data_IF_315284420408
#
_entry.id   IF_315284420408
#
_cell.length_a   1.000
_cell.length_b   1.000
_cell.length_c   1.000
_cell.angle_alpha   90.00
_cell.angle_beta   90.00
_cell.angle_gamma   90.00
#
_symmetry.space_group_name_H-M   'P 1'
#
loop_
_entity.id
_entity.type
_entity.pdbx_description
1 polymer ?
#
# COMPACT_ATOMS: atom_id res chain seq x y z
N UNK A 1 -0.98 -32.24 -13.09
CA UNK A 1 -0.99 -31.43 -11.84
C UNK A 1 0.41 -29.97 -11.58
N UNK A 2 1.29 -30.35 -11.85
CA UNK A 2 2.62 -29.30 -12.05
C UNK A 2 2.01 -27.86 -12.74
N UNK A 3 1.63 -27.74 -14.12
CA UNK A 3 0.72 -26.72 -14.30
C UNK A 3 0.19 -25.88 -13.05
N UNK A 4 -0.83 -26.43 -12.85
CA UNK A 4 -1.87 -26.16 -11.69
C UNK A 4 -1.16 -25.22 -10.44
N UNK A 5 0.19 -25.79 -9.76
CA UNK A 5 0.53 -25.27 -8.90
C UNK A 5 1.74 -23.84 -9.20
N UNK A 6 2.25 -24.12 -10.52
CA UNK A 6 2.77 -22.86 -11.48
C UNK A 6 2.44 -22.13 -10.76
N UNK A 7 0.99 -21.90 -11.97
CA UNK A 7 0.23 -20.80 -11.79
C UNK A 7 -0.56 -20.21 -10.80
N UNK A 8 -0.78 -21.12 -9.48
CA UNK A 8 -1.17 -20.85 -8.83
C UNK A 8 -0.05 -19.73 -7.30
N UNK A 9 1.26 -20.57 -7.58
CA UNK A 9 2.06 -19.60 -7.08
C UNK A 9 2.73 -18.02 -7.35
N UNK A 10 2.49 -18.24 -9.10
CA UNK A 10 2.97 -17.14 -9.87
C UNK A 10 1.59 -15.97 -9.84
N UNK A 11 0.54 -16.47 -9.30
CA UNK A 11 -1.05 -15.23 -9.05
C UNK A 11 -0.98 -14.94 -7.46
N UNK A 12 -0.19 -15.49 -6.50
CA UNK A 12 0.32 -15.11 -4.98
C UNK A 12 1.51 -14.14 -4.81
N UNK A 13 2.32 -14.64 -5.60
CA UNK A 13 3.93 -13.94 -6.14
C UNK A 13 3.01 -12.58 -6.85
N UNK A 14 2.44 -12.29 -7.76
CA UNK A 14 1.66 -10.90 -8.22
C UNK A 14 0.72 -9.82 -7.72
N UNK A 15 0.04 -11.29 -6.97
CA UNK A 15 -0.86 -9.92 -5.68
C UNK A 15 -0.26 -9.23 -4.14
N UNK A 16 1.13 -10.29 -3.87
CA UNK A 16 2.06 -9.43 -3.12
C UNK A 16 2.91 -8.58 -3.38
N UNK A 17 3.21 -8.54 -4.59
CA UNK A 17 3.87 -7.37 -5.29
C UNK A 17 2.94 -5.76 -5.34
N UNK A 18 1.41 -6.07 -6.25
CA UNK A 18 0.80 -5.32 -6.03
C UNK A 18 0.13 -4.68 -4.49
N UNK A 19 0.71 -5.79 -3.36
CA UNK A 19 -0.23 -4.86 -2.05
C UNK A 19 1.21 -4.01 -2.25
N UNK A 20 2.46 -4.60 -2.24
CA UNK A 20 3.79 -3.78 -1.86
C UNK A 20 3.79 -2.34 -2.61
N UNK A 21 3.59 -2.63 -3.84
CA UNK A 21 3.51 -1.81 -4.62
C UNK A 21 2.40 -0.53 -4.32
N UNK A 22 0.72 -0.72 -3.90
CA UNK A 22 0.17 0.12 -3.36
C UNK A 22 0.81 0.45 -1.84
N UNK A 23 1.16 0.24 -1.35
CA UNK A 23 1.63 0.93 -0.15
C UNK A 23 2.50 1.89 0.00
N UNK A 24 3.63 1.62 -1.32
CA UNK A 24 4.35 2.35 -2.23
C UNK A 24 3.83 3.46 -2.69
N UNK A 25 2.49 3.29 -3.44
CA UNK A 25 1.99 4.37 -4.02
C UNK A 25 1.06 5.55 -3.14
N UNK A 26 0.52 4.72 -2.13
CA UNK A 26 -0.24 5.44 -0.67
C UNK A 26 0.95 6.60 0.01
N UNK A 27 2.07 5.66 0.14
CA UNK A 27 3.03 6.80 0.78
C UNK A 27 2.77 7.74 0.05
N UNK A 28 3.20 7.90 -1.69
CA UNK A 28 3.66 8.70 -2.32
C UNK A 28 2.46 9.65 -2.33
N UNK A 29 1.46 9.44 -2.32
CA UNK A 29 -0.29 10.32 -2.05
C UNK A 29 -0.11 11.22 -1.21
N UNK A 30 0.15 10.23 0.08
CA UNK A 30 0.35 11.60 1.59
C UNK A 30 1.16 12.05 1.64
N UNK A 31 2.22 11.76 1.09
CA UNK A 31 3.54 13.12 0.67
C UNK A 31 3.44 14.32 0.07
N UNK A 32 2.42 13.74 -1.16
CA UNK A 32 1.87 15.08 -2.43
C UNK A 32 0.86 15.72 -1.41
N UNK A 33 0.01 15.04 -1.27
CA UNK A 33 -1.47 15.69 0.04
C UNK A 33 -0.47 16.71 0.96
N UNK A 34 0.26 16.13 1.74
CA UNK A 34 1.27 16.75 3.05
C UNK A 34 1.67 18.36 2.56
N UNK A 35 2.57 17.93 1.54
CA UNK A 35 3.52 19.04 0.21
C UNK A 35 2.57 19.93 0.30
N UNK A 36 1.32 19.86 -0.82
CA UNK A 36 0.15 20.46 -1.18
C UNK A 36 -1.14 21.61 -0.08
N UNK A 37 -0.93 20.59 1.42
CA UNK A 37 -1.72 21.74 2.40
C UNK A 37 -0.66 22.86 2.66
N UNK A 38 0.81 22.60 3.40
CA UNK A 38 1.78 23.12 3.20
C UNK A 38 2.07 24.38 2.91
N UNK A 39 2.05 24.01 1.02
CA UNK A 39 2.34 24.94 0.22
C UNK A 39 1.26 25.72 -0.29
N UNK A 40 0.10 24.89 -0.55
CA UNK A 40 -1.11 25.88 -1.22
C UNK A 40 -1.84 25.78 -0.44
N UNK A 41 -2.08 25.68 0.49
CA UNK A 41 -3.75 25.35 1.72
C UNK A 41 -4.64 25.04 0.93
N UNK A 42 -4.22 23.87 0.18
CA UNK A 42 -5.89 23.30 -0.64
C UNK A 42 -6.31 22.93 0.13
N UNK A 43 -7.88 22.55 -0.32
CA UNK A 43 -9.10 22.07 0.96
C UNK A 43 -8.81 20.54 0.55
N UNK A 44 -9.21 19.96 1.84
CA UNK A 44 -9.20 17.88 1.44
C UNK A 44 -9.72 17.82 0.30
N UNK A 45 -11.03 17.69 0.05
CA UNK A 45 -11.44 17.40 -0.92
C UNK A 45 -11.09 17.43 -2.56
N UNK A 46 -10.57 18.48 -2.45
CA UNK A 46 -9.24 18.41 -4.12
C UNK A 46 -8.74 17.85 -3.95
N UNK A 47 -7.48 17.57 -3.03
CA UNK A 47 -6.39 16.52 -2.56
C UNK A 47 -7.14 15.12 -3.01
N UNK A 48 -8.43 15.06 -2.02
CA UNK A 48 -8.70 13.80 -2.55
C UNK A 48 -9.28 13.48 -3.97
N UNK A 49 -9.94 14.96 -4.88
CA UNK A 49 -10.28 13.96 -5.97
C UNK A 49 -9.01 13.58 -6.74
N UNK A 50 -7.64 14.40 -6.24
CA UNK A 50 -6.53 14.59 -6.99
C UNK A 50 -6.03 12.92 -7.01
N UNK A 51 -6.19 12.39 -5.81
CA UNK A 51 -5.49 11.31 -5.57
C UNK A 51 -6.63 10.09 -5.93
N UNK A 52 -7.71 10.54 -5.97
CA UNK A 52 -8.70 9.45 -6.43
C UNK A 52 -8.27 8.81 -8.13
N UNK A 53 -7.71 10.04 -8.81
CA UNK A 53 -7.00 9.11 -10.53
C UNK A 53 -5.76 8.53 -10.48
N UNK A 54 -5.42 7.82 -8.82
CA UNK A 54 -4.30 6.67 -8.78
C UNK A 54 -4.43 5.41 -9.27
N UNK A 55 -3.49 4.84 -9.90
CA UNK A 55 -4.18 3.36 -10.36
C UNK A 55 -4.48 2.18 -9.28
N UNK A 56 -3.68 2.31 -8.20
CA UNK A 56 -3.77 1.50 -7.25
C UNK A 56 -4.36 1.81 -6.16
N UNK A 57 -4.46 3.14 -5.81
CA UNK A 57 -5.09 3.72 -4.19
C UNK A 57 -5.97 4.59 -4.73
N UNK A 58 -6.35 4.88 -5.98
CA UNK A 58 -7.36 5.83 -6.18
C UNK A 58 -8.84 5.92 -5.35
N UNK A 59 -9.25 4.46 -5.80
CA UNK A 59 -10.65 3.82 -5.51
C UNK A 59 -11.09 4.01 -4.27
N UNK A 60 -9.80 4.02 -2.84
CA UNK A 60 -9.94 4.62 -1.98
C UNK A 60 -10.45 5.97 -1.69
N UNK A 61 -9.33 6.89 -2.40
CA UNK A 61 -9.70 8.43 -2.22
C UNK A 61 -11.04 8.53 -2.57
N UNK A 62 -11.45 8.15 -4.34
CA UNK A 62 -12.99 8.52 -4.36
C UNK A 62 -14.22 8.20 -3.16
N UNK A 63 -13.73 7.07 -2.71
CA UNK A 63 -14.54 6.43 -1.90
C UNK A 63 -14.40 7.71 -0.61
N UNK A 64 -13.45 7.87 -0.09
CA UNK A 64 -13.30 8.99 0.78
C UNK A 64 -14.36 10.21 0.42
N UNK A 65 -14.00 10.77 -0.84
CA UNK A 65 -14.29 11.81 -1.44
C UNK A 65 -15.89 11.79 -1.71
N UNK A 66 -16.74 10.90 -1.43
CA UNK A 66 -17.79 10.44 -1.90
C UNK A 66 -18.56 10.61 -0.76
N UNK A 67 -18.12 9.98 0.71
CA UNK A 67 -18.42 10.45 1.56
C UNK A 67 -17.99 11.80 2.08
N UNK A 68 -17.24 12.62 1.87
CA UNK A 68 -17.37 14.07 1.90
C UNK A 68 -18.41 14.74 1.69
N UNK A 69 -18.61 14.34 0.42
CA UNK A 69 -19.93 14.97 -0.42
C UNK A 69 -21.15 14.50 -0.03
N UNK A 70 -21.12 13.82 0.62
CA UNK A 70 -22.54 13.67 1.49
C UNK A 70 -22.92 13.96 2.93
N UNK A 71 -21.53 14.57 3.37
CA UNK A 71 -21.68 15.52 4.42
C UNK A 71 -21.36 14.48 5.78
N UNK A 72 -20.41 13.67 5.10
CA UNK A 72 -19.67 12.96 6.74
C UNK A 72 -18.52 13.30 6.61
N UNK A 73 -18.22 13.65 8.16
CA UNK A 73 -17.16 14.50 8.78
C UNK A 73 -15.59 13.70 7.76
N UNK A 74 -14.83 14.54 8.18
CA UNK A 74 -13.28 14.10 7.47
C UNK A 74 -13.05 12.75 7.63
N UNK A 75 -12.90 12.79 9.23
CA UNK A 75 -12.55 11.65 10.15
C UNK A 75 -13.10 9.86 9.13
N UNK A 76 -14.46 10.20 9.14
CA UNK A 76 -15.76 9.01 9.67
C UNK A 76 -15.55 9.06 7.39
N UNK A 77 -15.34 9.50 6.98
CA UNK A 77 -15.11 9.55 5.48
C UNK A 77 -13.76 8.92 4.87
N UNK A 78 -12.71 9.30 5.81
CA UNK A 78 -11.48 8.88 5.63
C UNK A 78 -11.56 7.28 5.77
N UNK A 79 -11.52 6.70 7.32
CA UNK A 79 -12.06 5.48 7.97
C UNK A 79 -12.90 4.83 6.43
N UNK A 80 -13.76 4.70 6.37
CA UNK A 80 -14.50 4.47 5.43
C UNK A 80 -14.05 4.20 3.92
N UNK A 81 -13.07 5.15 3.35
CA UNK A 81 -12.28 5.20 2.18
C UNK A 81 -11.62 3.73 2.08
N UNK A 82 -10.71 3.78 3.51
CA UNK A 82 -9.80 2.68 3.65
C UNK A 82 -9.92 1.52 4.24
N UNK A 83 -10.99 1.28 4.76
CA UNK A 83 -11.64 0.14 5.52
C UNK A 83 -11.58 -1.08 4.64
N UNK A 84 -11.61 -1.40 3.22
CA UNK A 84 -11.24 -2.18 2.53
C UNK A 84 -9.85 -2.49 1.83
N UNK A 85 -8.69 -1.39 2.39
CA UNK A 85 -7.82 -1.28 1.74
C UNK A 85 -6.76 -2.78 2.01
N UNK A 86 -6.28 -3.19 0.98
CA UNK A 86 -5.00 -4.18 1.26
C UNK A 86 -3.88 -3.58 1.02
N UNK A 87 -2.82 -4.41 2.01
CA UNK A 87 -2.64 -4.78 2.80
C UNK A 87 -3.36 -4.26 3.85
N UNK A 88 -3.75 -5.64 4.78
CA UNK A 88 -4.29 -4.59 6.30
C UNK A 88 -3.53 -3.61 7.06
N UNK A 89 -2.14 -3.90 7.48
CA UNK A 89 -1.77 -3.09 8.01
C UNK A 89 -1.37 -2.06 7.33
N UNK A 90 -1.63 -1.87 6.02
CA UNK A 90 -1.44 0.09 5.44
C UNK A 90 -2.70 0.34 5.82
N UNK A 91 -4.10 -0.77 6.01
CA UNK A 91 -5.36 0.16 6.47
C UNK A 91 -5.09 0.36 7.90
N UNK A 92 -4.67 -0.20 8.69
CA UNK A 92 -4.06 0.15 10.19
C UNK A 92 -3.87 1.85 9.77
N UNK A 93 -2.81 1.53 9.51
CA UNK A 93 -2.00 3.28 9.76
C UNK A 93 -2.69 4.31 9.12
N UNK A 94 -3.55 3.98 8.04
CA UNK A 94 -4.44 5.22 7.50
C UNK A 94 -5.34 5.32 8.48
N UNK A 95 -5.97 4.05 9.15
CA UNK A 95 -7.04 4.44 10.27
C UNK A 95 -6.51 5.06 11.41
N UNK A 96 -5.09 4.60 12.19
CA UNK A 96 -4.51 5.09 12.98
C UNK A 96 -4.05 7.09 12.80
N UNK A 97 -4.21 7.37 11.39
CA UNK A 97 -3.81 8.94 11.05
C UNK A 97 -5.25 9.70 11.28
N UNK A 98 -5.24 10.60 12.38
CA UNK A 98 -6.06 11.45 13.06
C UNK A 98 -6.00 12.59 12.03
N UNK A 99 -6.59 13.09 11.29
CA UNK A 99 -7.15 14.44 10.09
C UNK A 99 -7.86 15.35 11.06
N UNK A 100 -7.44 15.82 12.37
CA UNK A 100 -8.16 16.23 12.89
C UNK A 100 -7.80 17.71 13.98
N UNK A 101 -7.84 18.46 13.47
CA UNK A 101 -7.04 19.61 14.30
C UNK A 101 -7.00 21.17 13.41
N UNK A 102 -5.68 21.66 13.18
CA UNK A 102 -5.22 22.62 12.37
C UNK A 102 -4.47 21.73 11.10
N UNK A 103 -3.58 22.71 10.08
CA UNK A 103 -2.89 22.23 9.06
C UNK A 103 -1.94 21.74 9.71
N UNK A 104 -1.00 22.24 10.71
CA UNK A 104 0.10 21.73 11.04
C UNK A 104 0.29 20.41 11.91
N UNK A 105 -0.86 19.89 12.36
CA UNK A 105 -1.41 18.47 13.02
C UNK A 105 -1.55 17.69 11.47
N UNK A 106 -2.76 17.86 10.77
CA UNK A 106 -2.71 17.07 9.60
C UNK A 106 -1.77 16.55 8.44
N UNK A 107 -0.72 17.75 8.21
CA UNK A 107 0.41 17.59 7.69
C UNK A 107 1.48 16.55 8.62
N UNK A 108 1.48 16.58 9.73
CA UNK A 108 2.34 16.20 10.70
C UNK A 108 2.25 14.46 10.83
N UNK A 109 0.45 14.14 10.92
CA UNK A 109 -0.34 12.77 10.81
C UNK A 109 0.15 12.33 9.66
N UNK A 110 0.04 13.18 8.34
CA UNK A 110 -0.11 12.85 6.97
C UNK A 110 1.50 12.34 6.87
N UNK A 111 2.82 13.06 7.30
CA UNK A 111 4.18 12.79 7.15
C UNK A 111 4.50 11.47 7.86
N UNK A 112 3.58 11.51 9.20
CA UNK A 112 4.19 9.80 10.03
C UNK A 112 3.42 8.70 9.43
N UNK A 113 2.22 8.56 8.47
CA UNK A 113 1.39 7.45 7.90
C UNK A 113 2.77 7.91 6.59
N UNK A 114 3.52 8.81 6.24
CA UNK A 114 4.50 8.49 5.16
C UNK A 114 5.40 7.52 5.35
N UNK A 115 5.97 7.76 6.57
CA UNK A 115 7.23 7.31 7.03
C UNK A 115 6.71 5.38 7.25
N UNK A 116 5.80 5.12 8.10
CA UNK A 116 4.88 4.08 7.80
C UNK A 116 4.77 3.14 6.92
N UNK A 117 4.05 3.44 5.90
CA UNK A 117 4.00 3.25 4.78
C UNK A 117 5.26 2.69 4.16
N UNK A 118 6.02 3.45 4.12
CA UNK A 118 7.64 3.49 3.49
C UNK A 118 8.33 2.26 4.07
N UNK A 119 8.18 2.13 5.53
CA UNK A 119 8.83 0.96 6.57
C UNK A 119 8.06 0.06 6.13
N UNK A 120 6.47 0.42 5.96
CA UNK A 120 5.89 -1.14 5.49
C UNK A 120 6.13 -1.97 4.03
N UNK A 121 6.27 -1.20 2.97
CA UNK A 121 6.41 -1.30 2.00
C UNK A 121 8.19 -2.08 1.62
N UNK A 122 9.33 -1.37 2.26
CA UNK A 122 10.42 -2.21 2.60
C UNK A 122 10.56 -3.08 2.73
N UNK A 123 9.41 -3.35 4.46
CA UNK A 123 9.46 -4.43 4.87
C UNK A 123 9.67 -5.98 3.85
N UNK A 124 8.35 -5.66 3.40
CA UNK A 124 7.36 -6.25 2.31
C UNK A 124 8.37 -6.65 0.90
N UNK A 125 9.63 -5.62 0.40
CA UNK A 125 10.12 -5.77 -0.20
C UNK A 125 11.62 -6.77 0.10
N UNK A 126 12.03 -6.81 1.26
CA UNK A 126 12.72 -7.55 1.76
C UNK A 126 12.18 -8.99 1.71
N UNK A 127 11.36 -9.13 2.60
CA UNK A 127 11.15 -10.40 2.67
C UNK A 127 10.59 -11.63 1.56
N UNK A 128 10.04 -10.82 0.34
CA UNK A 128 9.82 -11.28 -1.17
C UNK A 128 11.19 -11.58 -1.69
N UNK A 129 12.40 -10.91 -1.46
CA UNK A 129 13.52 -10.82 -1.95
C UNK A 129 14.50 -11.80 -1.28
N UNK A 130 14.28 -11.85 -0.06
CA UNK A 130 14.61 -13.33 0.61
C UNK A 130 14.11 -14.77 0.52
N UNK A 131 12.77 -14.81 0.46
CA UNK A 131 12.20 -16.11 -0.35
C UNK A 131 12.64 -16.14 -1.93
N UNK A 132 12.76 -15.36 -2.63
CA UNK A 132 13.13 -15.39 -4.00
C UNK A 132 14.75 -16.37 -4.03
N UNK A 133 15.37 -15.96 -2.95
CA UNK A 133 16.69 -16.44 -2.67
C UNK A 133 16.67 -17.84 -2.25
N UNK A 134 15.73 -17.92 -1.17
CA UNK A 134 15.48 -19.36 -1.21
C UNK A 134 14.66 -20.15 -1.67
N UNK A 135 14.52 -19.78 -2.38
CA UNK A 135 13.61 -20.77 -3.70
C UNK A 135 14.93 -21.10 -5.06
N UNK A 136 15.49 -20.08 -5.04
CA UNK A 136 16.61 -20.31 -6.45
C UNK A 136 17.50 -21.41 -5.23
N UNK A 137 17.74 -21.04 -3.96
CA UNK A 137 18.76 -22.14 -3.56
C UNK A 137 18.22 -23.23 -3.62
N UNK A 138 16.95 -23.52 -3.61
CA UNK A 138 16.27 -24.75 -3.26
C UNK A 138 16.34 -25.63 -4.51
N UNK A 139 16.08 -24.58 -5.90
CA UNK A 139 15.87 -25.31 -7.28
C UNK A 139 17.51 -25.77 -7.25
N UNK A 140 18.19 -25.01 -7.11
CA UNK A 140 19.38 -24.94 -7.81
C UNK A 140 20.28 -26.47 -6.55
N UNK A 141 19.83 -26.51 -5.17
CA UNK A 141 20.13 -27.81 -4.43
C UNK A 141 19.40 -28.99 -5.15
N UNK A 142 17.97 -28.84 -5.55
CA UNK A 142 17.15 -30.34 -5.95
C UNK A 142 18.01 -30.31 -7.36
N UNK A 143 18.29 -29.16 -8.09
CA UNK A 143 18.97 -29.93 -9.88
C UNK A 143 19.86 -30.65 -9.46
N UNK A 144 20.80 -30.13 -8.43
CA UNK A 144 21.97 -30.59 -8.25
C UNK A 144 22.04 -32.04 -7.76
N UNK A 145 21.07 -32.27 -6.76
CA UNK A 145 20.80 -34.15 -6.36
C UNK A 145 20.05 -34.78 -7.15
N UNK A 146 19.34 -34.37 -8.27
CA UNK A 146 18.89 -34.89 -9.59
C UNK A 146 19.89 -35.83 -10.70
N UNK A 147 21.17 -34.60 -10.50
CA UNK A 147 21.99 -35.02 -11.72
C UNK A 147 22.57 -36.15 -11.14
N UNK A 148 23.05 -36.18 -9.44
CA UNK A 148 23.91 -36.97 -8.45
C UNK A 148 23.30 -38.43 -9.25
N UNK A 149 21.86 -38.11 -8.59
CA UNK A 149 20.64 -39.70 -8.76
C UNK A 149 20.48 -40.01 -10.43
N UNK A 150 21.15 -39.41 -11.53
CA UNK A 150 21.24 -40.13 -12.66
C UNK A 150 22.64 -40.47 -12.99
N UNK A 151 23.05 -39.83 -12.72
CA UNK A 151 24.96 -40.61 -13.35
C UNK A 151 24.86 -41.98 -12.26
#
# INVERSE_FOLDING_TARGET
MLLGTALWCRGEIQARRRETDRAAELAAALGEMAAEIRSLRRPMPRLLERQARRVLCGGCFARGLWGLERGQPLQDAWEDGFRELTPPEAAGILRDTELTGDEERIVSALTAAVHRLEELADRRRRESRQRERLLWAAALSGAGLFIILLI
#
